data_IF_916303634703
#
_entry.id   IF_916303634703
#
_cell.length_a   1.000
_cell.length_b   1.000
_cell.length_c   1.000
_cell.angle_alpha   90.00
_cell.angle_beta   90.00
_cell.angle_gamma   90.00
#
_symmetry.space_group_name_H-M   'P 1'
#
loop_
_entity.id
_entity.type
_entity.pdbx_description
1 polymer ?
#
# COMPACT_ATOMS: atom_id res chain seq x y z
N UNK A 1 6.81 -6.73 -10.25
CA UNK A 1 7.76 -7.28 -9.09
C UNK A 1 7.13 -5.66 -8.28
N UNK A 2 6.98 -6.43 -6.69
CA UNK A 2 6.69 -5.41 -5.57
C UNK A 2 7.47 -4.37 -5.03
N UNK A 3 7.77 -3.03 -4.95
CA UNK A 3 8.64 -2.14 -4.13
C UNK A 3 9.52 -3.07 -3.53
N UNK A 4 8.66 -3.38 -2.34
CA UNK A 4 9.42 -4.33 -1.15
C UNK A 4 10.45 -5.99 -1.74
N UNK A 5 10.20 -5.99 -3.07
CA UNK A 5 10.89 -7.04 -3.37
C UNK A 5 12.41 -6.88 -3.94
N UNK A 6 12.01 -5.41 -4.71
CA UNK A 6 13.21 -4.54 -5.34
C UNK A 6 13.65 -3.91 -4.03
N UNK A 7 13.41 -3.60 -3.04
CA UNK A 7 14.25 -2.74 -2.11
C UNK A 7 14.87 -4.19 -1.25
N UNK A 8 14.42 -5.20 -1.40
CA UNK A 8 15.26 -6.63 -1.14
C UNK A 8 16.19 -7.03 -1.65
N UNK A 9 16.02 -6.67 -3.08
CA UNK A 9 17.37 -7.33 -4.29
C UNK A 9 18.32 -6.31 -4.36
N UNK A 10 17.85 -5.08 -4.20
CA UNK A 10 19.04 -3.90 -4.28
C UNK A 10 19.80 -3.43 -2.92
N UNK A 11 19.46 -4.13 -1.71
CA UNK A 11 19.55 -4.44 -0.43
C UNK A 11 19.11 -2.90 0.07
N UNK A 12 18.41 -2.12 -0.62
CA UNK A 12 18.25 -0.65 0.02
C UNK A 12 17.00 -0.86 1.18
N UNK A 13 17.62 0.51 2.22
CA UNK A 13 16.73 0.93 3.40
C UNK A 13 15.90 1.74 3.16
N UNK A 14 14.94 1.68 4.01
CA UNK A 14 13.78 2.37 4.02
C UNK A 14 14.33 4.31 3.74
N UNK A 15 15.22 4.75 4.80
CA UNK A 15 15.70 5.85 4.58
C UNK A 15 16.58 5.50 3.46
N UNK A 16 17.67 4.89 2.78
CA UNK A 16 18.45 4.95 1.38
C UNK A 16 17.80 5.00 0.31
N UNK A 17 16.12 4.18 0.47
CA UNK A 17 14.91 4.46 -0.87
C UNK A 17 14.29 6.49 -0.59
N UNK A 18 14.61 6.21 0.47
CA UNK A 18 13.62 7.71 0.97
C UNK A 18 14.75 8.57 0.11
N UNK A 19 15.95 9.11 0.60
CA UNK A 19 16.56 9.76 0.28
C UNK A 19 17.22 9.64 -1.42
N UNK A 20 16.66 8.96 -1.83
CA UNK A 20 16.84 8.75 -3.68
C UNK A 20 15.72 9.35 -3.92
N UNK A 21 14.43 9.01 -3.55
CA UNK A 21 13.53 9.73 -3.62
C UNK A 21 13.43 11.52 -3.29
N UNK A 22 14.18 11.48 -2.42
CA UNK A 22 13.95 12.86 -2.17
C UNK A 22 13.31 14.22 -1.80
N UNK A 23 11.73 13.23 -1.79
CA UNK A 23 10.47 14.14 -1.56
C UNK A 23 9.45 12.83 -0.61
N UNK A 24 10.13 12.17 0.10
CA UNK A 24 9.26 11.15 1.08
C UNK A 24 10.54 10.84 2.04
N UNK A 25 9.23 10.07 3.55
CA UNK A 25 10.44 9.85 4.49
C UNK A 25 10.09 8.52 4.49
N UNK A 26 11.02 7.73 5.36
CA UNK A 26 11.11 6.28 5.66
C UNK A 26 9.91 5.88 5.97
N UNK A 27 9.82 6.32 6.80
CA UNK A 27 8.24 5.98 7.36
C UNK A 27 7.05 5.91 6.35
N UNK A 28 6.76 6.85 5.34
CA UNK A 28 5.99 6.67 4.08
C UNK A 28 6.61 5.53 2.93
N UNK A 29 7.69 5.37 2.86
CA UNK A 29 8.10 3.90 2.24
C UNK A 29 7.65 2.79 2.87
N UNK A 30 7.79 2.93 3.98
CA UNK A 30 7.25 1.53 4.56
C UNK A 30 6.06 1.55 4.66
N UNK A 31 4.90 2.61 4.88
CA UNK A 31 3.60 2.51 4.53
C UNK A 31 3.39 2.11 2.96
N UNK A 32 3.87 2.15 2.20
CA UNK A 32 3.53 2.06 0.82
C UNK A 32 4.15 0.58 0.33
N UNK A 33 5.08 -0.20 1.42
CA UNK A 33 6.13 -1.52 1.11
C UNK A 33 4.98 -2.30 1.58
N UNK A 34 4.03 -1.95 2.87
CA UNK A 34 2.90 -2.95 3.34
C UNK A 34 1.67 -3.06 2.47
N UNK A 35 1.40 -1.66 1.68
CA UNK A 35 0.11 -1.11 1.16
C UNK A 35 -0.84 -1.09 2.23
N UNK A 36 -0.63 -0.31 3.16
CA UNK A 36 -1.04 0.53 4.29
C UNK A 36 -1.69 2.02 3.87
N UNK A 37 -0.49 2.54 3.03
CA UNK A 37 -0.88 3.86 2.10
C UNK A 37 -0.61 3.52 0.70
N UNK A 38 -1.68 4.17 -0.23
CA UNK A 38 -1.36 4.22 -1.26
C UNK A 38 -0.71 5.75 -1.92
N UNK A 39 0.49 5.91 -2.37
CA UNK A 39 1.33 7.12 -2.77
C UNK A 39 0.31 7.64 -4.07
N UNK A 40 0.83 8.94 -4.31
CA UNK A 40 0.07 9.81 -5.05
C UNK A 40 0.49 9.53 -6.32
N UNK A 41 -0.12 10.07 -7.48
CA UNK A 41 0.27 9.49 -9.24
C UNK A 41 1.31 10.06 -9.31
N UNK A 42 1.67 11.21 -9.16
CA UNK A 42 3.53 11.83 -9.40
C UNK A 42 4.21 11.25 -8.57
N UNK A 43 4.56 10.50 -6.93
CA UNK A 43 5.28 9.80 -6.32
C UNK A 43 5.13 8.30 -7.00
N UNK A 44 4.36 7.45 -7.83
CA UNK A 44 4.03 6.32 -8.50
C UNK A 44 5.17 7.22 -9.75
N UNK A 45 5.19 7.58 -10.50
CA UNK A 45 5.80 7.79 -11.56
C UNK A 45 7.31 8.02 -11.29
N UNK A 46 7.43 9.11 -10.21
CA UNK A 46 9.00 9.10 -9.84
C UNK A 46 9.15 7.91 -8.91
N UNK A 47 9.13 7.03 -8.12
CA UNK A 47 9.41 5.39 -7.92
C UNK A 47 9.57 4.69 -9.29
N UNK A 48 8.67 5.02 -10.48
CA UNK A 48 9.16 3.70 -11.26
C UNK A 48 10.24 4.48 -11.96
N UNK A 49 10.69 5.75 -12.25
CA UNK A 49 11.95 6.12 -12.59
C UNK A 49 13.02 6.24 -12.14
N UNK A 50 12.98 5.88 -10.46
CA UNK A 50 14.02 5.83 -9.31
C UNK A 50 14.25 4.50 -9.39
N UNK A 51 13.11 3.40 -9.78
CA UNK A 51 13.68 1.81 -10.08
C UNK A 51 14.38 1.51 -11.65
N UNK A 52 14.33 2.75 -12.04
CA UNK A 52 14.11 2.41 -13.76
C UNK A 52 13.29 1.08 -14.09
N UNK A 53 12.45 1.42 -14.00
CA UNK A 53 11.23 0.39 -14.38
C UNK A 53 10.73 -1.02 -14.05
N UNK A 54 11.20 -1.41 -13.12
CA UNK A 54 11.57 -2.62 -12.13
C UNK A 54 10.15 -2.37 -11.47
N UNK A 55 10.01 -0.80 -11.05
CA UNK A 55 8.34 -0.98 -9.96
C UNK A 55 7.64 -0.22 -11.22
N UNK A 56 6.85 -0.83 -11.88
CA UNK A 56 5.88 0.03 -12.76
C UNK A 56 4.49 0.16 -11.74
N UNK A 57 3.77 0.68 -12.28
CA UNK A 57 2.00 1.97 -12.25
C UNK A 57 1.38 0.56 -12.20
N UNK A 58 1.97 -0.48 -13.25
CA UNK A 58 0.89 -1.75 -13.11
C UNK A 58 0.71 -2.79 -11.45
N UNK A 59 2.33 -2.34 -11.47
CA UNK A 59 2.53 -2.99 -10.25
C UNK A 59 2.25 -2.94 -8.57
N UNK A 60 1.51 -0.99 -8.44
CA UNK A 60 1.08 -0.49 -7.58
C UNK A 60 -0.54 -0.50 -8.05
N UNK A 61 -0.76 -0.79 -8.96
CA UNK A 61 -2.33 -0.86 -9.37
C UNK A 61 -2.95 -2.63 -8.66
N UNK A 62 -1.88 -3.21 -9.01
CA UNK A 62 -1.97 -4.65 -8.47
C UNK A 62 -1.95 -5.08 -7.13
N UNK A 63 -0.74 -4.10 -6.16
CA UNK A 63 -0.74 -4.18 -4.83
C UNK A 63 -2.38 -3.56 -5.02
N UNK A 64 -2.71 -2.06 -5.10
CA UNK A 64 -3.61 -1.48 -4.35
C UNK A 64 -5.37 -2.74 -4.27
N UNK A 65 -5.07 -3.27 -5.67
CA UNK A 65 -6.73 -4.19 -5.98
C UNK A 65 -6.15 -5.39 -5.19
N UNK A 66 -5.55 -5.89 -4.61
CA UNK A 66 -4.83 -6.98 -3.49
C UNK A 66 -5.77 -6.63 -2.01
N UNK A 67 -4.96 -5.00 -1.67
CA UNK A 67 -5.53 -4.82 -0.62
C UNK A 67 -6.89 -4.60 -0.14
N UNK A 68 -7.76 -4.07 -1.29
CA UNK A 68 -8.74 -3.35 -1.16
C UNK A 68 -9.30 -4.97 -1.67
N UNK A 69 -9.46 -6.29 -2.32
CA UNK A 69 -9.73 -7.25 -1.91
C UNK A 69 -10.03 -8.19 -0.48
N UNK A 70 -9.03 -7.60 0.13
CA UNK A 70 -8.29 -8.15 1.35
C UNK A 70 -9.18 -7.34 2.01
N UNK A 71 -9.25 -6.21 2.08
CA UNK A 71 -10.73 -5.41 2.81
C UNK A 71 -12.00 -5.76 2.85
N UNK A 72 -12.43 -5.62 1.56
CA UNK A 72 -14.27 -7.02 1.42
C UNK A 72 -13.96 -7.44 1.86
N UNK A 73 -13.18 -8.82 2.04
CA UNK A 73 -13.37 -9.90 2.36
C UNK A 73 -13.39 -9.75 3.84
N UNK A 74 -12.59 -9.11 4.64
CA UNK A 74 -12.94 -8.88 6.23
C UNK A 74 -13.56 -8.27 6.68
N UNK A 75 -14.28 -7.39 5.85
CA UNK A 75 -15.98 -6.37 6.39
C UNK A 75 -17.13 -7.82 6.05
N UNK A 76 -17.36 -8.26 5.53
CA UNK A 76 -17.84 -9.46 5.35
C UNK A 76 -17.76 -10.20 6.54
N UNK A 77 -17.06 -10.71 7.35
CA UNK A 77 -17.07 -10.72 8.82
C UNK A 77 -17.92 -9.96 10.20
N UNK A 78 -19.07 -9.43 9.43
CA UNK A 78 -18.88 -8.36 11.13
C UNK A 78 -20.70 -8.89 11.01
N UNK A 79 -20.80 -9.64 12.20
CA UNK A 79 -22.58 -9.69 12.39
C UNK A 79 -23.24 -8.12 12.46
N UNK A 80 -24.34 -8.16 12.01
CA UNK A 80 -24.65 -7.29 11.61
C UNK A 80 -25.65 -6.82 13.19
N UNK A 81 -25.30 -5.66 13.46
CA UNK A 81 -25.66 -5.01 15.08
C UNK A 81 -27.03 -6.14 15.13
N UNK A 82 -27.61 -6.79 15.70
CA UNK A 82 -28.99 -7.30 16.38
C UNK A 82 -29.75 -6.28 16.60
N UNK A 83 -30.33 -5.72 16.03
CA UNK A 83 -31.74 -4.98 16.07
C UNK A 83 -32.38 -5.50 17.36
N UNK A 84 -32.25 -4.92 18.75
CA UNK A 84 -33.23 -4.63 19.93
C UNK A 84 -34.28 -4.64 19.55
N UNK A 85 -35.13 -5.16 18.58
CA UNK A 85 -36.54 -4.47 18.71
C UNK A 85 -37.34 -4.54 20.63
N UNK A 86 -37.58 -3.30 20.28
CA UNK A 86 -38.22 -2.97 21.98
C UNK A 86 -39.12 -3.68 22.05
N UNK A 87 -39.22 -4.30 23.32
CA UNK A 87 -40.21 -3.99 24.13
C UNK A 87 -40.78 -2.94 24.96
N UNK A 88 -41.45 -2.32 24.97
CA UNK A 88 -42.39 -1.65 25.56
C UNK A 88 -43.40 -2.48 26.19
N UNK A 89 -43.25 -2.58 27.70
CA UNK A 89 -44.76 -2.35 28.46
C UNK A 89 -44.93 -2.53 30.11
#
# INVERSE_FOLDING_TARGET
>A
MRLLDYMRDEKLDDEAFASRLGDCTAHAVKKWKYGEREPDAGTIVRIQVATAGKVTVRDWAEQADAMRARRAANTDATPAPAETAGAAA
#
